data_IF_924258417738
#
_entry.id   IF_924258417738
#
_cell.length_a   1.000
_cell.length_b   1.000
_cell.length_c   1.000
_cell.angle_alpha   90.00
_cell.angle_beta   90.00
_cell.angle_gamma   90.00
#
_symmetry.space_group_name_H-M   'P 1'
#
loop_
_entity.id
_entity.type
_entity.pdbx_description
1 polymer ?
#
# COMPACT_ATOMS: atom_id res chain seq x y z
N UNK A 1 14.43 38.36 45.58
CA UNK A 1 14.75 37.25 45.62
C UNK A 1 16.43 37.19 45.58
N UNK A 2 16.73 36.38 47.05
CA UNK A 2 18.22 36.14 46.99
C UNK A 2 18.21 34.88 45.62
N UNK A 3 19.77 34.77 45.74
CA UNK A 3 20.26 34.13 45.02
C UNK A 3 19.72 32.41 45.60
N UNK A 4 20.05 32.36 47.11
CA UNK A 4 19.66 31.14 47.63
C UNK A 4 18.59 30.51 47.14
N UNK A 5 17.19 31.83 47.36
CA UNK A 5 15.65 31.25 47.33
C UNK A 5 15.03 30.79 45.67
N UNK A 6 16.42 31.59 44.79
CA UNK A 6 15.56 31.52 43.33
C UNK A 6 16.05 29.60 43.28
N UNK A 7 17.41 29.30 43.56
CA UNK A 7 17.78 28.02 43.63
C UNK A 7 16.78 26.95 44.58
N UNK A 8 15.85 27.40 45.21
CA UNK A 8 15.18 26.61 46.25
C UNK A 8 14.04 26.22 45.49
N UNK A 9 13.63 27.71 44.86
CA UNK A 9 11.99 27.36 44.14
C UNK A 9 12.17 26.55 42.69
N UNK A 10 13.58 26.79 42.12
CA UNK A 10 13.58 25.93 40.79
C UNK A 10 13.69 24.50 41.19
N UNK A 11 14.62 24.27 42.31
CA UNK A 11 14.43 22.83 43.30
C UNK A 11 13.42 22.03 43.11
N UNK A 12 12.15 22.84 43.63
CA UNK A 12 10.76 22.46 43.55
C UNK A 12 10.41 22.01 42.10
N UNK A 13 10.51 23.16 42.03
CA UNK A 13 10.34 22.96 39.86
C UNK A 13 10.37 21.23 39.43
N UNK A 14 11.93 21.29 39.52
CA UNK A 14 12.54 20.17 39.09
C UNK A 14 12.31 18.49 39.86
N UNK A 15 11.69 18.32 41.19
CA UNK A 15 10.65 17.49 42.05
C UNK A 15 9.90 17.37 41.23
N UNK A 16 9.08 18.10 40.95
CA UNK A 16 7.49 17.86 40.59
C UNK A 16 7.63 17.27 38.97
N UNK A 17 8.43 18.14 38.63
CA UNK A 17 8.74 17.54 37.07
C UNK A 17 9.21 15.95 37.27
N UNK A 18 9.70 15.80 38.08
CA UNK A 18 10.59 14.44 37.72
C UNK A 18 9.60 13.57 38.38
N UNK A 19 8.59 14.07 39.23
CA UNK A 19 7.31 13.44 40.02
C UNK A 19 6.58 12.86 38.68
N UNK A 20 6.46 14.19 37.79
CA UNK A 20 5.33 13.66 36.52
C UNK A 20 5.92 12.90 35.57
N UNK A 21 6.81 12.91 35.19
CA UNK A 21 8.35 11.61 34.45
C UNK A 21 7.93 10.09 34.97
N UNK A 22 8.21 10.26 36.58
CA UNK A 22 7.62 9.06 37.31
C UNK A 22 6.42 8.22 37.17
N UNK A 23 5.12 9.01 37.11
CA UNK A 23 4.47 8.51 36.80
C UNK A 23 4.00 8.19 35.28
N UNK A 24 4.11 9.37 35.09
CA UNK A 24 4.17 8.80 32.82
C UNK A 24 5.32 7.72 33.13
N UNK A 25 6.17 7.19 33.33
CA UNK A 25 7.37 5.67 33.16
C UNK A 25 6.19 4.87 33.62
N UNK A 26 5.42 4.68 34.66
CA UNK A 26 4.70 3.48 35.09
C UNK A 26 3.91 3.45 34.08
N UNK A 27 2.73 4.28 33.86
CA UNK A 27 2.12 4.46 32.60
C UNK A 27 2.59 3.31 31.46
N UNK A 28 3.93 4.22 31.01
CA UNK A 28 4.15 3.63 29.55
C UNK A 28 4.62 2.13 30.10
N UNK A 29 5.34 1.55 31.01
CA UNK A 29 5.44 0.15 31.44
C UNK A 29 4.19 -0.92 31.18
N UNK A 30 3.40 -0.21 31.64
CA UNK A 30 2.03 -0.91 31.51
C UNK A 30 1.54 -0.89 30.16
N UNK A 31 1.93 0.09 29.21
CA UNK A 31 1.85 -0.19 27.86
C UNK A 31 2.61 -1.01 27.09
N UNK A 32 3.56 -0.60 27.13
CA UNK A 32 4.41 -1.80 26.39
C UNK A 32 4.44 -3.34 26.95
N UNK A 33 3.95 -3.50 28.48
CA UNK A 33 3.60 -5.08 28.27
C UNK A 33 2.33 -5.87 27.68
N UNK A 34 1.45 -4.62 27.62
CA UNK A 34 0.04 -4.93 26.93
C UNK A 34 0.54 -4.95 25.24
N UNK A 35 1.40 -3.95 24.65
CA UNK A 35 2.25 -4.74 23.34
C UNK A 35 2.98 -5.23 23.39
N UNK A 36 3.98 -6.25 23.98
CA UNK A 36 4.06 -7.34 24.14
C UNK A 36 3.65 -8.42 23.88
N UNK A 37 2.18 -8.12 24.35
CA UNK A 37 0.97 -9.40 24.39
C UNK A 37 0.29 -9.58 22.98
N UNK A 38 0.01 -8.37 22.59
CA UNK A 38 -0.41 -8.05 21.06
C UNK A 38 0.76 -8.61 20.38
N UNK A 39 2.39 -8.28 20.30
CA UNK A 39 2.46 -8.44 19.69
C UNK A 39 3.07 -9.81 19.31
N UNK A 40 2.86 -10.70 20.49
CA UNK A 40 3.23 -12.29 20.92
C UNK A 40 2.05 -12.97 20.13
N UNK A 41 0.59 -12.70 20.09
CA UNK A 41 -0.22 -12.92 19.79
C UNK A 41 -0.44 -12.71 17.79
N UNK A 42 -0.55 -11.56 17.33
CA UNK A 42 0.25 -11.59 15.64
C UNK A 42 1.07 -12.32 15.84
N UNK A 43 2.37 -12.21 16.54
CA UNK A 43 3.40 -12.98 15.53
C UNK A 43 3.06 -15.02 15.68
N UNK A 44 2.07 -15.08 15.90
CA UNK A 44 1.96 -16.76 15.94
C UNK A 44 1.19 -16.77 14.42
N UNK A 45 1.09 -15.53 13.35
CA UNK A 45 0.70 -15.73 12.07
C UNK A 45 1.94 -15.98 11.77
N UNK A 46 2.93 -16.18 11.87
CA UNK A 46 4.00 -16.33 11.25
C UNK A 46 4.33 -18.03 11.21
N UNK A 47 3.72 -18.80 11.62
CA UNK A 47 3.72 -20.22 12.12
C UNK A 47 2.60 -20.83 10.95
N UNK A 48 2.67 -22.04 10.61
CA UNK A 48 2.51 -22.61 9.16
C UNK A 48 0.59 -22.95 9.77
N UNK A 49 0.47 -23.05 10.79
CA UNK A 49 -0.93 -23.72 11.61
C UNK A 49 -1.64 -22.47 11.31
N UNK A 50 -1.14 -20.74 11.56
CA UNK A 50 -1.49 -19.47 12.28
C UNK A 50 -2.18 -19.28 11.11
N UNK A 51 -2.77 -19.31 10.51
CA UNK A 51 -3.14 -18.94 8.69
C UNK A 51 -5.14 -18.94 9.01
N UNK A 52 -5.36 -20.17 9.63
CA UNK A 52 -6.69 -20.72 9.84
C UNK A 52 -7.45 -19.54 11.01
N UNK A 53 -6.42 -19.15 12.06
CA UNK A 53 -6.64 -18.58 12.91
C UNK A 53 -6.47 -17.19 12.69
N UNK A 54 -6.44 -16.17 11.36
CA UNK A 54 -6.29 -14.91 11.72
C UNK A 54 -6.92 -14.33 11.98
N UNK A 55 -8.74 -14.53 11.66
CA UNK A 55 -9.31 -13.40 12.35
C UNK A 55 -9.69 -14.04 13.86
N UNK A 56 -9.39 -14.23 14.49
CA UNK A 56 -9.79 -15.04 15.85
C UNK A 56 -7.89 -14.27 16.46
N UNK A 57 -7.44 -14.70 16.16
CA UNK A 57 -6.37 -13.61 16.74
C UNK A 57 -6.83 -12.14 16.19
N UNK A 58 -6.62 -11.28 15.37
CA UNK A 58 -7.11 -10.29 15.45
C UNK A 58 -7.69 -9.74 16.28
N UNK A 59 -9.45 -10.65 16.48
CA UNK A 59 -10.25 -10.18 17.46
C UNK A 59 -9.54 -10.07 18.77
N UNK A 60 -8.81 -10.88 19.48
CA UNK A 60 -8.35 -10.91 20.43
C UNK A 60 -7.30 -10.13 20.49
N UNK A 61 -6.16 -9.14 19.76
CA UNK A 61 -5.82 -8.24 19.61
C UNK A 61 -6.86 -7.05 19.87
N UNK A 62 -8.07 -6.60 19.19
CA UNK A 62 -9.03 -5.49 19.71
C UNK A 62 -9.44 -5.95 20.81
N UNK A 63 -9.25 -6.89 21.57
CA UNK A 63 -9.95 -6.86 23.05
C UNK A 63 -8.76 -6.18 23.54
N UNK A 64 -7.54 -6.57 23.89
CA UNK A 64 -5.87 -6.03 24.31
C UNK A 64 -6.08 -4.24 24.14
N UNK A 65 -6.56 -3.42 22.73
CA UNK A 65 -6.60 -2.62 22.41
C UNK A 65 -7.31 -1.71 23.08
N UNK A 66 -8.49 -2.63 23.77
CA UNK A 66 -9.58 -1.98 24.84
C UNK A 66 -8.51 -1.49 25.98
N UNK A 67 -8.09 -2.43 26.63
CA UNK A 67 -7.32 -2.24 27.47
C UNK A 67 -5.90 -0.65 26.94
N UNK A 68 -5.50 -0.92 26.34
CA UNK A 68 -4.54 0.43 25.65
C UNK A 68 -4.85 1.69 25.95
N UNK A 69 -6.43 1.52 25.43
CA UNK A 69 -7.24 2.51 25.48
C UNK A 69 -7.55 3.03 27.02
N UNK A 70 -7.58 2.53 28.03
CA UNK A 70 -7.52 2.65 29.20
C UNK A 70 -6.48 3.18 29.96
N UNK A 71 -5.80 3.00 29.82
CA UNK A 71 -3.97 3.00 30.09
C UNK A 71 -3.62 4.47 29.30
N UNK A 72 -4.15 4.84 27.86
CA UNK A 72 -3.85 6.24 27.42
C UNK A 72 -4.46 7.54 27.92
N UNK A 73 -6.08 6.72 28.37
CA UNK A 73 -6.43 7.65 28.87
C UNK A 73 -6.39 7.96 29.96
N UNK A 74 -5.68 7.34 31.28
CA UNK A 74 -4.87 7.19 32.46
C UNK A 74 -4.02 7.94 31.71
N UNK A 75 -2.98 8.26 31.36
CA UNK A 75 -1.58 8.61 30.71
C UNK A 75 -2.50 10.56 30.34
N UNK A 76 -2.98 10.97 29.70
CA UNK A 76 -3.44 11.96 29.57
C UNK A 76 -3.70 12.74 31.19
N UNK A 77 -4.53 11.89 31.79
CA UNK A 77 -4.51 13.38 33.35
C UNK A 77 -3.15 13.17 33.85
N UNK A 78 -2.09 12.84 33.47
CA UNK A 78 -0.69 12.67 34.46
C UNK A 78 0.07 14.15 34.34
N UNK A 79 -0.05 14.94 33.25
CA UNK A 79 0.64 15.64 32.53
C UNK A 79 -0.11 17.00 32.01
N UNK A 80 -0.23 18.51 32.06
CA UNK A 80 -0.76 19.02 31.37
C UNK A 80 -0.61 19.28 30.11
N UNK A 81 -1.95 19.37 28.75
CA UNK A 81 -2.16 18.90 27.94
C UNK A 81 -1.04 20.07 26.74
N UNK A 82 -1.07 21.26 27.00
CA UNK A 82 0.45 22.03 26.88
C UNK A 82 1.59 21.30 26.74
N UNK A 83 1.91 20.52 27.78
CA UNK A 83 3.46 19.83 27.57
C UNK A 83 3.49 18.76 26.88
N UNK A 84 2.60 18.19 25.99
CA UNK A 84 2.60 16.88 24.88
C UNK A 84 4.42 16.96 24.99
N UNK A 85 4.77 17.66 23.90
CA UNK A 85 5.91 17.23 23.41
C UNK A 85 7.02 17.45 24.02
N UNK A 86 6.98 18.02 25.48
CA UNK A 86 8.26 17.95 26.43
C UNK A 86 8.46 16.55 26.96
N UNK A 87 7.35 16.00 27.29
CA UNK A 87 7.30 14.30 27.56
C UNK A 87 7.35 13.32 26.56
N UNK A 88 6.86 13.87 25.04
CA UNK A 88 7.14 13.03 24.19
C UNK A 88 7.74 11.50 23.88
N UNK A 89 9.47 11.99 24.09
CA UNK A 89 10.35 11.03 24.24
C UNK A 89 10.03 10.15 25.29
N UNK A 90 9.26 9.68 26.00
CA UNK A 90 9.40 8.75 27.44
C UNK A 90 8.16 7.63 26.47
N UNK A 91 7.06 7.87 25.77
CA UNK A 91 6.21 7.44 25.12
C UNK A 91 5.86 6.93 23.61
N UNK A 92 7.27 8.05 22.84
CA UNK A 92 7.41 7.42 21.38
C UNK A 92 7.76 6.47 21.48
N UNK A 93 8.58 6.18 21.54
CA UNK A 93 9.11 4.00 21.67
C UNK A 93 7.57 3.33 21.42
N UNK A 94 6.69 3.28 22.36
CA UNK A 94 5.49 2.82 22.78
C UNK A 94 4.38 2.87 21.68
N UNK A 95 4.38 4.24 21.42
CA UNK A 95 3.46 4.63 20.49
C UNK A 95 3.45 4.12 19.03
N UNK A 96 4.92 4.33 18.31
CA UNK A 96 5.52 3.99 17.18
C UNK A 96 4.63 2.40 17.37
N UNK A 97 5.14 1.83 18.40
CA UNK A 97 4.83 0.00 18.32
C UNK A 97 3.16 -0.05 18.22
N UNK A 98 2.56 0.64 18.98
CA UNK A 98 0.81 0.28 18.96
C UNK A 98 0.76 0.89 17.51
N UNK A 99 1.35 1.55 16.88
CA UNK A 99 0.77 2.44 15.45
C UNK A 99 1.06 0.76 14.79
N UNK A 100 2.41 0.48 14.66
CA UNK A 100 2.49 -0.75 14.04
C UNK A 100 1.38 -1.89 13.92
N UNK A 101 1.32 -2.31 15.51
CA UNK A 101 0.60 -3.31 15.92
C UNK A 101 -0.85 -2.86 15.37
N UNK A 102 -1.55 -1.62 15.51
CA UNK A 102 -2.95 -1.82 14.68
C UNK A 102 -3.11 -1.79 13.23
N UNK A 103 -1.72 -0.88 12.98
CA UNK A 103 -1.81 -1.45 11.05
C UNK A 103 -1.94 -2.79 10.68
N UNK A 104 -1.12 -3.28 11.57
CA UNK A 104 -1.02 -4.92 11.56
C UNK A 104 -2.35 -6.03 11.48
N UNK A 105 -3.14 -5.66 12.31
CA UNK A 105 -4.44 -6.19 12.50
C UNK A 105 -5.23 -5.54 11.34
N UNK A 106 -5.24 -4.41 10.70
CA UNK A 106 -6.04 -4.03 9.57
C UNK A 106 -5.28 -4.68 8.41
N UNK A 107 -3.86 -4.59 8.19
CA UNK A 107 -3.33 -5.23 7.17
C UNK A 107 -3.77 -6.74 7.24
N UNK A 108 -4.04 -7.76 8.01
CA UNK A 108 -4.59 -8.89 8.47
C UNK A 108 -6.09 -9.14 7.73
N UNK A 109 -6.31 -7.87 8.30
CA UNK A 109 -8.21 -8.08 7.60
C UNK A 109 -8.75 -7.74 6.74
N UNK A 110 -8.04 -6.54 5.86
CA UNK A 110 -8.58 -5.84 5.07
C UNK A 110 -7.33 -5.62 4.02
N UNK A 111 -5.90 -6.09 4.11
CA UNK A 111 -4.68 -5.98 3.33
C UNK A 111 -4.41 -4.94 2.97
N UNK A 112 -5.24 -3.52 3.39
CA UNK A 112 -5.03 -1.98 3.40
C UNK A 112 -4.15 -1.68 4.28
N UNK A 113 -3.95 -0.26 3.93
CA UNK A 113 -2.89 0.67 5.19
C UNK A 113 -4.32 1.29 5.95
N UNK A 114 -3.80 1.50 7.02
CA UNK A 114 -4.43 2.10 8.15
C UNK A 114 -4.90 3.67 8.15
N UNK A 115 -5.38 4.35 7.76
CA UNK A 115 -5.49 5.59 8.08
C UNK A 115 -5.28 6.08 9.71
N UNK A 116 -4.49 7.40 9.37
CA UNK A 116 -3.74 7.89 10.69
C UNK A 116 -5.07 8.25 11.64
N UNK A 117 -6.45 8.62 11.39
CA UNK A 117 -7.42 9.13 11.61
C UNK A 117 -8.35 7.48 12.29
N UNK A 118 -8.09 6.69 12.01
CA UNK A 118 -8.37 5.26 12.26
C UNK A 118 -8.17 4.50 13.14
N UNK A 119 -6.26 4.68 13.51
CA UNK A 119 -5.26 4.59 14.41
C UNK A 119 -5.80 5.32 15.60
N UNK A 120 -6.01 6.28 15.28
CA UNK A 120 -6.31 7.13 16.98
C UNK A 120 -7.81 6.88 17.49
N UNK A 121 -8.59 6.60 16.47
CA UNK A 121 -9.72 5.96 17.14
C UNK A 121 -9.44 4.41 17.86
N UNK A 122 -8.89 3.72 17.31
CA UNK A 122 -8.69 2.14 17.90
C UNK A 122 -7.62 2.24 19.05
N UNK A 123 -6.62 3.75 19.21
CA UNK A 123 -6.12 3.88 20.43
C UNK A 123 -6.76 4.70 21.33
N UNK A 124 -8.24 5.53 21.08
CA UNK A 124 -8.92 5.93 21.92
C UNK A 124 -7.87 7.64 22.16
N UNK A 125 -7.33 8.07 21.22
CA UNK A 125 -6.54 9.19 20.98
C UNK A 125 -7.33 10.35 20.45
N UNK A 126 -7.13 11.73 20.61
CA UNK A 126 -8.25 12.81 19.83
C UNK A 126 -7.06 12.92 18.69
N UNK A 127 -7.84 13.18 17.61
CA UNK A 127 -7.50 13.36 16.33
C UNK A 127 -6.61 14.75 16.40
N UNK A 128 -7.29 15.79 17.16
CA UNK A 128 -6.84 17.44 17.25
C UNK A 128 -5.94 17.92 18.06
N UNK A 129 -4.64 18.39 17.32
CA UNK A 129 -3.20 18.58 18.06
C UNK A 129 -4.31 19.42 19.61
N UNK A 130 -5.11 20.51 19.23
CA UNK A 130 -5.26 21.28 20.38
C UNK A 130 -5.92 20.87 21.53
N UNK A 131 -6.92 19.81 21.48
CA UNK A 131 -7.67 19.11 22.32
C UNK A 131 -6.90 18.10 22.91
N UNK A 132 -5.44 18.08 23.17
CA UNK A 132 -4.84 17.00 24.02
C UNK A 132 -3.87 15.92 23.53
N UNK A 133 -3.70 14.48 23.82
CA UNK A 133 -3.01 13.76 23.32
C UNK A 133 -3.29 13.05 21.93
N UNK A 134 -2.49 13.85 20.94
CA UNK A 134 -2.78 13.44 19.84
C UNK A 134 -1.48 12.53 18.92
N UNK A 135 -1.55 11.91 17.90
CA UNK A 135 -0.73 11.12 16.69
C UNK A 135 -0.37 11.70 16.46
N UNK A 136 1.17 12.30 16.42
CA UNK A 136 1.87 12.56 15.49
C UNK A 136 2.50 12.06 14.42
N UNK A 137 2.55 12.63 13.02
CA UNK A 137 2.55 11.69 11.76
C UNK A 137 4.04 11.08 11.93
N UNK A 138 5.08 11.71 12.60
CA UNK A 138 6.03 10.89 12.41
C UNK A 138 6.34 9.62 12.93
N UNK A 139 5.55 9.50 14.27
CA UNK A 139 5.49 8.14 14.37
C UNK A 139 4.41 7.63 13.88
N UNK A 140 3.63 7.86 13.12
CA UNK A 140 2.13 7.10 12.11
C UNK A 140 3.51 6.72 11.00
N UNK A 141 4.55 7.48 10.82
CA UNK A 141 5.10 6.47 9.47
C UNK A 141 6.30 5.66 9.92
N UNK A 142 6.99 6.14 11.10
CA UNK A 142 7.55 5.06 11.62
C UNK A 142 7.20 3.93 12.00
N UNK A 143 5.87 4.02 12.60
CA UNK A 143 4.93 2.50 13.03
C UNK A 143 4.73 2.10 11.43
N UNK A 144 4.42 2.48 10.63
CA UNK A 144 4.10 1.72 9.18
C UNK A 144 5.66 1.33 8.57
N UNK A 145 7.00 1.69 9.08
CA UNK A 145 8.04 1.05 8.38
C UNK A 145 8.50 -0.30 9.09
N UNK A 146 7.42 -0.16 10.46
CA UNK A 146 8.39 -1.63 11.52
C UNK A 146 7.32 -2.41 10.64
N UNK A 147 6.02 -1.95 10.14
CA UNK A 147 4.95 -2.74 9.18
C UNK A 147 5.15 -3.38 8.34
N UNK A 148 5.99 -2.53 7.13
CA UNK A 148 6.66 -3.20 5.97
C UNK A 148 8.16 -4.30 6.44
N UNK A 149 8.90 -4.47 7.60
CA UNK A 149 9.68 -5.13 7.94
C UNK A 149 9.07 -6.32 8.35
N UNK A 150 8.11 -6.76 8.98
CA UNK A 150 7.24 -7.52 9.29
C UNK A 150 6.32 -7.94 8.19
N UNK A 151 5.90 -7.34 7.57
CA UNK A 151 5.69 -8.23 6.56
C UNK A 151 6.46 -8.77 5.20
N UNK A 152 7.70 -8.46 5.32
CA UNK A 152 8.80 -8.74 4.58
C UNK A 152 9.07 -10.04 5.16
N UNK A 153 8.70 -10.00 6.87
CA UNK A 153 9.30 -11.49 6.83
C UNK A 153 7.45 -12.60 6.92
N UNK A 154 6.48 -12.04 7.01
CA UNK A 154 5.11 -12.51 6.68
C UNK A 154 5.43 -13.06 5.08
N UNK A 155 5.82 -12.74 4.08
CA UNK A 155 5.90 -12.65 2.89
C UNK A 155 6.55 -14.64 2.67
N UNK A 156 7.80 -14.59 3.56
CA UNK A 156 8.68 -15.86 3.55
C UNK A 156 7.75 -16.97 4.41
N UNK A 157 7.38 -16.95 5.00
CA UNK A 157 6.93 -17.66 5.85
C UNK A 157 5.63 -18.30 5.31
N UNK A 158 4.49 -17.12 4.73
CA UNK A 158 3.65 -17.63 3.66
C UNK A 158 3.67 -18.98 2.87
N UNK A 159 5.10 -18.49 1.86
CA UNK A 159 5.68 -19.74 0.97
C UNK A 159 6.15 -20.43 1.81
N UNK A 160 6.61 -20.51 2.80
CA UNK A 160 6.88 -22.00 3.58
C UNK A 160 5.37 -22.69 4.38
N UNK A 161 4.36 -21.52 4.16
CA UNK A 161 3.37 -22.52 4.86
C UNK A 161 2.70 -23.29 3.48
N UNK A 162 3.22 -22.84 2.54
CA UNK A 162 2.31 -23.08 1.20
C UNK A 162 1.43 -22.13 0.41
N UNK A 163 1.00 -20.91 1.05
CA UNK A 163 0.35 -20.26 0.72
C UNK A 163 1.23 -18.77 -0.77
N UNK A 164 1.08 -19.33 -1.66
CA UNK A 164 1.55 -18.50 -2.46
C UNK A 164 0.89 -17.04 -3.22
N UNK A 165 -0.66 -16.98 -2.76
CA UNK A 165 -0.85 -15.59 -3.17
C UNK A 165 -0.55 -14.34 -2.39
N UNK A 166 -0.52 -14.25 -1.23
CA UNK A 166 -0.15 -13.58 -0.14
C UNK A 166 1.16 -13.03 -0.47
N UNK A 167 2.02 -13.60 -0.46
CA UNK A 167 3.39 -12.60 -1.38
C UNK A 167 3.34 -11.43 -2.51
N UNK A 168 2.39 -11.76 -3.36
CA UNK A 168 2.25 -11.20 -4.44
C UNK A 168 1.64 -10.16 -4.11
N UNK A 169 0.31 -9.92 -2.99
CA UNK A 169 -0.39 -8.79 -2.34
C UNK A 169 0.74 -7.86 -1.42
N UNK A 170 1.25 -8.63 -0.71
CA UNK A 170 2.60 -8.21 -0.03
C UNK A 170 3.79 -7.19 -0.50
N UNK A 171 4.16 -7.74 -2.19
CA UNK A 171 4.72 -7.22 -2.77
C UNK A 171 4.42 -5.88 -3.54
N UNK A 172 3.01 -6.17 -4.01
CA UNK A 172 2.06 -4.26 -4.21
C UNK A 172 2.36 -3.61 -3.32
N UNK A 173 1.79 -4.36 -2.26
CA UNK A 173 1.69 -3.05 -0.70
C UNK A 173 2.61 -2.51 -0.21
N UNK A 174 3.74 -2.93 -0.54
CA UNK A 174 5.10 -2.62 0.01
C UNK A 174 5.84 -1.46 -0.72
N UNK A 175 5.33 -1.75 -2.51
CA UNK A 175 5.58 -0.81 -3.61
C UNK A 175 4.57 0.40 -3.45
N UNK A 176 3.73 0.09 -2.95
CA UNK A 176 2.53 1.26 -2.89
C UNK A 176 3.28 2.18 -1.75
N UNK A 177 3.83 1.51 -0.58
CA UNK A 177 4.09 2.06 0.20
C UNK A 177 5.74 3.28 0.05
N UNK A 178 6.40 2.22 -0.42
CA UNK A 178 7.89 3.22 -1.42
C UNK A 178 7.92 4.24 -1.92
N UNK A 179 6.70 3.80 -2.84
CA UNK A 179 6.22 5.14 -3.89
C UNK A 179 5.46 6.27 -2.79
N UNK A 180 5.11 6.13 -2.12
CA UNK A 180 4.00 7.10 -0.97
C UNK A 180 5.07 7.93 -0.15
N UNK A 181 6.07 7.32 0.07
CA UNK A 181 7.42 7.30 1.07
C UNK A 181 8.38 8.54 -0.07
N UNK A 182 8.41 8.35 -1.28
CA UNK A 182 8.79 9.00 -1.78
C UNK A 182 8.54 10.21 -2.24
N UNK A 183 7.23 10.63 -2.44
CA UNK A 183 6.35 11.93 -2.13
C UNK A 183 7.02 12.66 -0.90
N UNK A 184 7.12 12.06 -0.07
CA UNK A 184 7.60 12.43 1.25
C UNK A 184 8.58 13.22 1.03
N UNK A 185 9.17 14.34 1.16
CA UNK A 185 10.37 15.34 1.02
C UNK A 185 11.15 15.07 2.74
N UNK A 186 11.50 13.88 3.11
CA UNK A 186 12.05 13.73 4.65
C UNK A 186 12.94 14.01 4.96
N UNK A 187 12.83 15.27 5.90
CA UNK A 187 14.35 15.81 5.95
C UNK A 187 15.17 15.01 7.09
N UNK A 188 16.71 15.29 7.39
CA UNK A 188 17.36 14.36 7.80
C UNK A 188 17.43 14.38 8.77
N UNK A 189 16.31 13.49 9.52
CA UNK A 189 15.67 12.62 10.85
C UNK A 189 16.18 11.03 11.06
N UNK A 190 15.92 10.84 12.15
CA UNK A 190 15.62 9.42 12.21
C UNK A 190 14.69 8.86 11.50
N UNK A 191 13.66 8.90 10.79
CA UNK A 191 13.05 8.45 10.25
C UNK A 191 13.42 8.25 8.92
N UNK A 192 14.14 8.98 8.56
CA UNK A 192 14.62 8.69 7.15
C UNK A 192 16.07 7.50 7.24
N UNK A 193 16.76 7.66 8.24
CA UNK A 193 17.33 6.48 8.84
C UNK A 193 16.52 4.77 8.31
N UNK A 194 15.22 4.90 9.14
CA UNK A 194 14.35 4.27 8.67
C UNK A 194 13.66 3.73 7.42
N UNK A 195 13.32 4.54 6.95
CA UNK A 195 13.24 4.58 5.25
C UNK A 195 14.30 3.62 4.50
N UNK A 196 15.61 4.36 4.97
CA UNK A 196 16.31 4.02 4.11
C UNK A 196 16.49 2.42 4.31
N UNK A 197 15.91 1.54 5.33
CA UNK A 197 16.08 0.43 5.62
C UNK A 197 14.53 -0.43 4.12
N UNK A 198 13.72 0.52 4.34
CA UNK A 198 12.43 -0.29 3.66
C UNK A 198 12.67 -0.41 2.11
N UNK A 199 13.89 -0.19 1.55
CA UNK A 199 14.57 -0.77 0.18
C UNK A 199 14.86 -2.12 0.32
N UNK A 200 15.49 -2.83 1.37
CA UNK A 200 15.78 -4.20 1.67
C UNK A 200 14.61 -4.82 2.03
N UNK A 201 13.99 -4.32 2.48
CA UNK A 201 11.95 -4.96 2.71
C UNK A 201 11.42 -5.44 1.22
N UNK A 202 11.38 -3.95 0.49
CA UNK A 202 10.99 -3.94 -0.51
C UNK A 202 12.24 -5.31 -1.87
N UNK A 203 13.17 -5.33 -1.57
CA UNK A 203 13.75 -6.00 -2.70
C UNK A 203 13.51 -7.48 -1.91
N UNK A 204 13.54 -8.04 -0.79
CA UNK A 204 13.19 -9.39 -0.23
C UNK A 204 12.31 -9.85 -0.65
N UNK A 205 11.31 -8.66 -0.42
CA UNK A 205 10.01 -9.40 -1.09
C UNK A 205 9.68 -9.41 -2.49
N UNK A 206 9.78 -9.15 -3.70
CA UNK A 206 10.53 -9.48 -5.00
C UNK A 206 11.01 -10.43 -4.93
N UNK A 207 12.62 -10.62 -4.52
CA UNK A 207 13.07 -12.10 -4.73
C UNK A 207 12.14 -12.69 -4.13
N UNK A 208 11.04 -12.96 -3.31
CA UNK A 208 10.36 -14.12 -2.71
C UNK A 208 9.30 -14.24 -3.85
N UNK A 209 9.10 -13.19 -4.73
CA UNK A 209 7.67 -13.17 -5.93
C UNK A 209 8.50 -13.65 -7.38
N UNK A 210 10.08 -13.05 -7.16
CA UNK A 210 10.58 -13.61 -8.41
C UNK A 210 10.76 -15.24 -8.51
N UNK A 211 11.23 -15.65 -7.30
CA UNK A 211 10.92 -17.61 -6.94
C UNK A 211 9.75 -18.02 -7.32
N UNK A 212 8.55 -17.44 -7.05
CA UNK A 212 7.40 -18.45 -6.86
C UNK A 212 7.06 -18.34 -8.30
N UNK A 213 7.73 -17.30 -9.10
CA UNK A 213 7.22 -16.67 -10.80
C UNK A 213 8.03 -17.93 -11.49
N UNK A 214 9.07 -18.04 -11.10
CA UNK A 214 10.22 -19.04 -12.01
C UNK A 214 9.95 -20.21 -11.53
N UNK A 215 9.24 -20.94 -10.89
CA UNK A 215 8.61 -21.92 -10.26
C UNK A 215 7.50 -22.15 -10.79
N UNK A 216 6.59 -21.24 -11.41
CA UNK A 216 5.04 -21.40 -12.09
C UNK A 216 3.81 -21.32 -11.31
N UNK A 217 4.14 -20.53 -9.90
CA UNK A 217 3.04 -20.45 -9.03
C UNK A 217 1.91 -19.62 -9.82
N UNK A 218 2.52 -18.18 -10.40
CA UNK A 218 1.61 -17.92 -10.88
C UNK A 218 0.37 -17.83 -12.01
N UNK A 219 0.61 -18.72 -12.71
CA UNK A 219 0.04 -19.72 -13.36
C UNK A 219 -1.63 -19.89 -13.53
N UNK A 220 -2.21 -20.10 -12.16
CA UNK A 220 -3.88 -20.11 -12.14
C UNK A 220 -4.61 -18.57 -12.18
N UNK A 221 -3.81 -17.21 -11.62
CA UNK A 221 -4.34 -16.18 -11.99
C UNK A 221 -4.15 -15.98 -13.25
N UNK A 222 -3.27 -16.25 -14.32
CA UNK A 222 -3.35 -16.08 -15.54
C UNK A 222 -4.50 -16.51 -16.50
N UNK A 223 -4.74 -17.94 -15.89
CA UNK A 223 -5.58 -18.61 -16.34
C UNK A 223 -7.25 -18.33 -16.40
N UNK A 224 -7.60 -17.80 -14.96
CA UNK A 224 -8.82 -17.61 -14.81
C UNK A 224 -9.35 -16.09 -15.88
N UNK A 225 -8.14 -15.51 -16.07
CA UNK A 225 -8.30 -14.00 -17.19
C UNK A 225 -8.62 -14.75 -18.92
N UNK A 226 -7.88 -16.08 -19.11
CA UNK A 226 -8.59 -16.62 -20.54
C UNK A 226 -9.44 -17.00 -20.73
N UNK A 227 -9.90 -17.88 -19.49
CA UNK A 227 -11.65 -18.34 -19.56
C UNK A 227 -13.06 -17.76 -19.98
N UNK A 228 -12.78 -16.81 -19.22
CA UNK A 228 -14.24 -15.70 -20.09
C UNK A 228 -14.50 -15.22 -21.18
N UNK A 229 -13.12 -15.43 -21.99
CA UNK A 229 -13.39 -15.18 -23.50
C UNK A 229 -13.69 -16.34 -24.35
N UNK A 230 -14.25 -17.20 -23.62
CA UNK A 230 -14.61 -18.88 -24.67
C UNK A 230 -16.12 -18.09 -25.04
N UNK A 231 -16.43 -17.35 -26.49
CA UNK A 231 -17.35 -17.46 -27.37
C UNK A 231 -18.12 -18.92 -28.13
N UNK A 232 -19.17 -19.84 -27.05
CA UNK A 232 -19.45 -20.68 -27.08
C UNK A 232 -20.75 -20.40 -28.79
N UNK A 233 -20.62 -20.88 -29.97
CA UNK A 233 -21.49 -20.46 -31.00
C UNK A 233 -22.59 -21.31 -30.90
N UNK A 234 -23.80 -20.91 -30.88
CA UNK A 234 -24.92 -22.19 -30.33
C UNK A 234 -26.04 -22.29 -31.89
N UNK A 235 -25.78 -21.84 -32.69
CA UNK A 235 -26.38 -22.10 -34.25
C UNK A 235 -26.32 -20.74 -34.85
N UNK A 236 -27.24 -21.22 -36.13
CA UNK A 236 -27.22 -20.15 -37.21
C UNK A 236 -28.36 -20.16 -37.42
N UNK A 237 -28.94 -18.59 -37.80
CA UNK A 237 -30.67 -18.67 -38.28
C UNK A 237 -30.33 -18.87 -39.69
N UNK A 238 -31.82 -19.01 -40.60
CA UNK A 238 -31.62 -18.74 -41.99
C UNK A 238 -31.41 -17.05 -42.84
N UNK A 239 -30.46 -17.00 -43.13
CA UNK A 239 -30.37 -15.59 -43.60
C UNK A 239 -28.72 -14.81 -42.96
N UNK A 240 -27.75 -15.59 -42.70
CA UNK A 240 -26.62 -15.75 -42.43
C UNK A 240 -25.84 -14.39 -40.86
N UNK A 241 -26.89 -14.17 -40.28
CA UNK A 241 -26.40 -13.62 -38.98
C UNK A 241 -26.54 -15.11 -37.76
N UNK A 242 -24.85 -14.52 -36.84
CA UNK A 242 -24.71 -15.33 -35.56
C UNK A 242 -25.34 -14.93 -34.56
N UNK A 243 -25.63 -15.84 -33.41
CA UNK A 243 -26.15 -15.18 -32.25
C UNK A 243 -24.76 -15.26 -31.47
N UNK A 244 -24.59 -14.60 -30.58
CA UNK A 244 -24.00 -14.91 -29.42
C UNK A 244 -24.31 -14.61 -28.05
N UNK A 245 -24.29 -15.48 -26.80
CA UNK A 245 -24.74 -15.33 -25.67
C UNK A 245 -23.79 -15.55 -24.64
N UNK A 246 -23.60 -13.99 -24.25
CA UNK A 246 -22.53 -13.79 -23.18
C UNK A 246 -23.25 -14.11 -21.57
N UNK A 247 -23.40 -15.50 -21.21
CA UNK A 247 -23.64 -15.70 -19.67
C UNK A 247 -22.63 -15.50 -18.67
N UNK A 248 -23.14 -14.07 -18.58
CA UNK A 248 -22.31 -13.44 -17.19
C UNK A 248 -22.56 -11.68 -16.81
N UNK A 249 -24.05 -11.55 -16.74
CA UNK A 249 -24.72 -10.24 -16.36
C UNK A 249 -25.70 -10.32 -16.86
N UNK A 250 -26.67 -10.18 -16.39
CA UNK A 250 -28.31 -9.99 -16.31
C UNK A 250 -28.60 -8.61 -16.85
N UNK A 251 -28.30 -8.31 -17.68
CA UNK A 251 -29.01 -6.46 -18.00
C UNK A 251 -29.47 -7.15 -19.61
N UNK A 252 -31.02 -7.30 -19.75
CA UNK A 252 -31.27 -6.96 -21.09
C UNK A 252 -31.49 -5.76 -21.59
N UNK A 253 -30.43 -5.23 -23.08
CA UNK A 253 -30.92 -3.94 -23.57
C UNK A 253 -30.65 -4.42 -25.40
N UNK A 254 -32.18 -3.92 -26.00
CA UNK A 254 -32.00 -4.18 -27.88
C UNK A 254 -31.46 -3.41 -28.13
N UNK A 255 -29.89 -3.41 -28.79
CA UNK A 255 -29.23 -2.87 -29.71
C UNK A 255 -29.86 -3.40 -31.27
N UNK A 256 -31.00 -2.45 -31.82
CA UNK A 256 -31.48 -2.45 -33.43
C UNK A 256 -30.05 -1.37 -33.90
N UNK A 257 -29.64 -2.30 -34.89
CA UNK A 257 -28.48 -1.19 -35.44
C UNK A 257 -27.74 -2.19 -36.69
N UNK A 258 -27.95 -1.50 -37.94
CA UNK A 258 -27.61 -2.61 -39.32
C UNK A 258 -26.08 -2.90 -39.42
N UNK A 259 -25.49 -3.99 -40.38
CA UNK A 259 -24.63 -4.64 -40.21
C UNK A 259 -23.87 -3.89 -41.34
N UNK A 260 -22.44 -4.36 -40.79
CA UNK A 260 -20.83 -4.26 -41.44
C UNK A 260 -20.04 -4.86 -41.18
N UNK A 261 -19.26 -5.82 -41.90
CA UNK A 261 -18.82 -6.85 -41.10
C UNK A 261 -16.65 -6.34 -40.93
N UNK A 262 -16.47 -7.18 -39.80
CA UNK A 262 -15.20 -7.13 -39.98
C UNK A 262 -14.94 -8.62 -39.57
N UNK A 263 -13.57 -8.92 -40.48
CA UNK A 263 -12.43 -10.18 -40.40
C UNK A 263 -11.51 -9.71 -39.25
N UNK A 264 -11.07 -10.24 -38.49
CA UNK A 264 -9.93 -10.45 -37.05
C UNK A 264 -8.98 -10.87 -37.75
N UNK A 265 -7.54 -10.41 -37.95
CA UNK A 265 -6.27 -10.66 -38.56
C UNK A 265 -5.55 -10.36 -37.15
N UNK A 266 -4.88 -11.70 -36.87
CA UNK A 266 -4.05 -11.59 -35.45
C UNK A 266 -2.59 -11.40 -35.73
N UNK A 267 -1.99 -10.51 -35.47
CA UNK A 267 -0.18 -9.92 -35.98
C UNK A 267 0.62 -9.50 -34.85
N UNK A 268 1.53 -10.23 -33.99
CA UNK A 268 2.90 -9.69 -33.03
C UNK A 268 3.47 -8.63 -33.37
N UNK A 269 4.20 -7.94 -32.82
CA UNK A 269 5.33 -7.29 -32.42
C UNK A 269 5.53 -5.96 -32.98
N UNK A 270 6.13 -4.87 -32.01
CA UNK A 270 7.06 -4.41 -31.87
C UNK A 270 7.31 -2.72 -32.48
N UNK A 271 7.87 -1.74 -31.70
CA UNK A 271 8.63 -0.36 -31.98
C UNK A 271 8.34 0.78 -32.68
N UNK A 272 8.36 2.01 -32.17
CA UNK A 272 8.53 3.07 -32.54
C UNK A 272 8.39 4.75 -31.74
N UNK A 273 9.16 5.66 -31.28
CA UNK A 273 9.54 6.63 -30.84
C UNK A 273 8.99 7.64 -31.75
N UNK A 274 8.56 8.77 -31.59
CA UNK A 274 9.30 10.11 -31.78
C UNK A 274 8.68 10.90 -32.83
N UNK A 275 8.36 12.70 -31.78
CA UNK A 275 7.63 13.94 -32.52
C UNK A 275 6.15 14.30 -32.46
N UNK A 276 6.39 15.15 -31.68
CA UNK A 276 5.32 16.04 -31.43
C UNK A 276 5.16 16.93 -32.65
N UNK A 277 3.80 17.51 -33.24
CA UNK A 277 2.98 18.79 -32.84
C UNK A 277 2.14 19.18 -33.28
N UNK A 278 1.38 20.32 -32.72
CA UNK A 278 -0.01 20.80 -33.17
C UNK A 278 -1.21 20.43 -33.06
N UNK A 279 -1.94 21.62 -32.35
CA UNK A 279 -3.60 22.08 -32.23
C UNK A 279 -4.49 21.61 -31.69
N UNK A 280 -4.49 22.18 -30.22
CA UNK A 280 -6.03 22.11 -30.11
C UNK A 280 -6.91 22.99 -30.36
N UNK A 281 -8.28 22.70 -30.35
CA UNK A 281 -9.52 23.20 -29.94
C UNK A 281 -10.47 22.62 -29.63
N UNK A 282 -11.66 22.97 -28.47
CA UNK A 282 -12.10 22.46 -27.71
C UNK A 282 -13.71 22.60 -27.82
N UNK A 283 -14.29 22.24 -26.41
CA UNK A 283 -15.81 22.49 -26.29
C UNK A 283 -16.73 20.32 -26.11
N UNK A 284 -17.41 20.30 -25.34
CA UNK A 284 -17.45 20.76 -24.59
C UNK A 284 -18.25 19.52 -23.32
N UNK A 285 -18.37 19.39 -21.96
CA UNK A 285 -18.85 18.14 -21.36
C UNK A 285 -20.24 18.51 -21.22
N UNK A 286 -20.54 16.62 -21.53
CA UNK A 286 -21.31 16.07 -20.48
C UNK A 286 -21.13 15.07 -21.17
N UNK A 287 -21.53 14.34 -19.56
CA UNK A 287 -21.58 12.64 -19.21
C UNK A 287 -20.21 11.78 -18.54
N UNK A 288 -19.65 11.75 -17.72
CA UNK A 288 -18.67 11.35 -17.00
C UNK A 288 -19.29 9.83 -16.21
N UNK A 289 -18.92 9.00 -17.30
CA UNK A 289 -18.06 7.14 -16.30
C UNK A 289 -16.83 7.20 -16.88
N UNK A 290 -15.92 7.24 -15.22
CA UNK A 290 -14.64 7.16 -15.39
C UNK A 290 -14.43 5.84 -15.34
N UNK A 291 -14.23 5.22 -16.48
CA UNK A 291 -13.44 4.01 -16.44
C UNK A 291 -11.86 4.60 -16.97
N UNK A 292 -11.20 4.46 -15.88
CA UNK A 292 -9.50 5.01 -16.14
C UNK A 292 -8.98 3.83 -16.82
N UNK A 293 -8.72 3.79 -17.87
CA UNK A 293 -7.05 2.78 -18.39
C UNK A 293 -6.27 3.39 -19.21
N UNK A 294 -5.16 3.88 -18.65
CA UNK A 294 -4.08 4.62 -19.52
C UNK A 294 -3.01 4.07 -19.91
N UNK A 295 -3.04 4.12 -21.36
CA UNK A 295 -1.52 4.18 -22.11
C UNK A 295 -2.85 4.32 -23.88
N UNK A 296 -2.58 5.17 -24.57
CA UNK A 296 -2.49 5.04 -25.98
C UNK A 296 -1.14 4.51 -26.38
N UNK A 297 -0.94 4.01 -28.06
CA UNK A 297 -1.31 4.89 -29.01
C UNK A 297 -0.87 3.00 -30.18
N UNK A 298 -0.86 3.54 -31.17
CA UNK A 298 -1.40 4.43 -32.54
C UNK A 298 -1.59 3.75 -33.92
N UNK A 299 -1.62 4.35 -34.96
CA UNK A 299 -1.73 3.74 -36.53
C UNK A 299 -2.11 5.13 -37.71
N UNK A 300 -1.85 5.27 -38.53
CA UNK A 300 -0.67 4.86 -39.07
C UNK A 300 -0.27 5.93 -40.44
N UNK A 301 1.12 5.99 -40.83
CA UNK A 301 1.30 5.88 -42.22
C UNK A 301 2.80 6.08 -42.36
N UNK A 302 2.76 4.87 -43.17
CA UNK A 302 4.34 5.10 -44.02
C UNK A 302 5.54 5.64 -43.93
N UNK A 303 6.68 4.64 -43.90
CA UNK A 303 8.62 5.41 -43.86
C UNK A 303 8.50 4.91 -45.76
N UNK A 304 9.09 5.84 -46.00
CA UNK A 304 10.23 5.76 -47.34
C UNK A 304 11.43 5.98 -46.72
N UNK A 305 12.48 5.35 -46.01
CA UNK A 305 13.79 5.25 -46.19
C UNK A 305 14.47 5.35 -47.20
N UNK A 306 15.47 6.40 -47.54
CA UNK A 306 17.05 6.28 -48.74
C UNK A 306 17.88 5.70 -47.75
N UNK A 307 18.40 4.75 -48.70
CA UNK A 307 19.68 4.36 -48.08
C UNK A 307 20.84 5.45 -49.46
N UNK A 308 21.76 5.64 -47.95
CA UNK A 308 22.95 6.42 -48.70
C UNK A 308 23.94 5.12 -48.86
N UNK A 309 24.69 4.75 -49.70
CA UNK A 309 25.85 3.92 -49.77
C UNK A 309 26.15 3.52 -51.01
N UNK A 310 26.93 3.59 -51.90
CA UNK A 310 27.55 2.90 -52.96
C UNK A 310 26.98 2.81 -53.82
N UNK A 311 27.70 3.58 -55.23
CA UNK A 311 28.14 3.49 -56.65
C UNK A 311 27.28 2.30 -57.54
N UNK A 312 27.19 2.43 -58.28
CA UNK A 312 27.38 2.32 -59.56
C UNK A 312 27.01 2.22 -60.67
N UNK A 313 27.39 3.53 -61.59
CA UNK A 313 27.34 4.18 -63.12
C UNK A 313 26.92 3.13 -63.82
N UNK A 314 25.94 2.90 -64.84
CA UNK A 314 26.14 2.20 -66.28
C UNK A 314 24.89 2.64 -66.99
N UNK A 315 25.82 4.38 -67.81
CA UNK A 315 24.42 4.43 -68.67
C UNK A 315 24.53 2.68 -70.48
N UNK A 316 23.46 3.28 -70.53
CA UNK A 316 23.11 2.07 -71.83
C UNK A 316 24.20 2.25 -72.99
N UNK A 317 24.64 1.07 -73.57
CA UNK A 317 24.54 1.59 -75.21
C UNK A 317 25.16 -0.62 -75.09
N UNK A 318 24.13 -1.18 -76.23
CA UNK A 318 25.01 -1.80 -77.55
C UNK A 318 25.07 -2.99 -76.92
N UNK A 319 23.92 -3.88 -77.81
CA UNK A 319 24.07 -5.22 -79.13
C UNK A 319 24.37 -6.43 -78.28
#
# INVERSE_FOLDING_TARGET
MSVSEIFVELQGFLAAEQDIREEIRKVVQSLEQTAREILTLLQGVHQGAGFQDIPKRCLKAREHFGTVKTHLMSLKTKFPAEQYYRFHEHWRFVLQRLVFLAAFVVYLESETLVTREAVTEILGIEPDREKGFHLDVEDYLSGVLILASELSRLSVNSVTAGDYSRPLHISTFINELDSGFRLLNLKNDSLRKRYDGLKYDVKKVEEVVYDLSIRGFNKETAAACSTENTCHVTGYLPGGGMVLELKGLGISTPCSGAASGWTIAVGEGKDWEGLDSMLWFGMAESDFAICRYQRACPRDQSPATSLLGATLEVEGCGL
#
